data_IF_747016818282
#
_entry.id   IF_747016818282
#
_cell.length_a   1.000
_cell.length_b   1.000
_cell.length_c   1.000
_cell.angle_alpha   90.00
_cell.angle_beta   90.00
_cell.angle_gamma   90.00
#
_symmetry.space_group_name_H-M   'P 1'
#
loop_
_entity.id
_entity.type
_entity.pdbx_description
1 polymer ?
#
# COMPACT_ATOMS: atom_id res chain seq x y z
N UNK A 1 29.13 4.60 1.02
CA UNK A 1 29.79 5.56 1.34
C UNK A 1 29.47 6.68 1.10
N UNK A 2 27.47 7.07 1.49
CA UNK A 2 26.98 8.16 1.06
C UNK A 2 26.84 8.64 2.56
N UNK A 3 26.75 8.12 3.98
CA UNK A 3 26.12 8.00 5.01
C UNK A 3 27.03 9.19 5.50
N UNK A 4 28.68 10.13 5.36
CA UNK A 4 29.31 10.47 6.39
C UNK A 4 28.98 11.90 6.56
N UNK A 5 28.06 12.71 5.66
CA UNK A 5 28.08 13.79 5.21
C UNK A 5 26.61 15.01 5.92
N UNK A 6 25.50 13.78 6.57
CA UNK A 6 24.48 14.52 7.20
C UNK A 6 24.91 15.26 8.92
N UNK A 7 24.97 16.01 9.27
CA UNK A 7 24.36 16.36 10.51
C UNK A 7 23.58 15.43 11.49
N UNK A 8 24.44 15.04 12.69
CA UNK A 8 23.60 14.34 13.21
C UNK A 8 22.02 14.91 13.40
N UNK A 9 21.53 15.70 13.53
CA UNK A 9 20.46 16.21 13.45
C UNK A 9 19.35 15.18 12.83
N UNK A 10 20.13 15.48 11.11
CA UNK A 10 19.10 14.80 10.04
C UNK A 10 18.89 13.06 10.26
N UNK A 11 19.89 12.58 11.04
CA UNK A 11 20.00 11.41 11.45
C UNK A 11 18.93 10.47 12.28
N UNK A 12 18.50 12.00 13.22
CA UNK A 12 16.96 11.37 14.26
C UNK A 12 15.93 11.43 13.90
N UNK A 13 16.24 12.53 12.32
CA UNK A 13 14.90 13.16 11.67
C UNK A 13 14.42 11.90 10.90
N UNK A 14 15.88 11.10 10.17
CA UNK A 14 15.28 9.95 8.99
C UNK A 14 15.49 8.27 9.73
N UNK A 15 16.32 8.74 11.09
CA UNK A 15 16.06 7.25 11.80
C UNK A 15 14.29 7.25 12.31
N UNK A 16 13.83 7.97 13.15
CA UNK A 16 12.26 8.15 13.36
C UNK A 16 11.52 7.33 12.65
N UNK A 17 11.50 7.81 11.05
CA UNK A 17 10.98 7.31 9.65
C UNK A 17 11.59 6.03 9.41
N UNK A 18 12.83 5.47 9.46
CA UNK A 18 12.65 4.12 9.29
C UNK A 18 13.15 3.12 9.94
N UNK A 19 13.03 3.75 11.65
CA UNK A 19 12.12 2.37 12.45
C UNK A 19 11.19 1.79 12.39
N UNK A 20 9.63 2.63 11.69
CA UNK A 20 8.34 1.98 11.49
C UNK A 20 8.19 1.59 10.38
N UNK A 21 8.97 2.04 9.09
CA UNK A 21 9.28 1.19 7.41
C UNK A 21 9.60 0.02 8.56
N UNK A 22 10.99 -0.46 8.68
CA UNK A 22 11.56 -1.37 9.11
C UNK A 22 10.42 -2.43 9.92
N UNK A 23 10.40 -1.64 10.78
CA UNK A 23 9.09 -2.28 11.29
C UNK A 23 7.98 -3.35 10.61
N UNK A 24 6.89 -2.42 10.28
CA UNK A 24 6.28 -2.65 9.18
C UNK A 24 6.31 -3.57 7.85
N UNK A 25 7.52 -3.87 7.36
CA UNK A 25 8.38 -4.52 6.35
C UNK A 25 8.33 -5.67 6.96
N UNK A 26 8.81 -5.67 7.76
CA UNK A 26 9.19 -7.10 8.60
C UNK A 26 8.07 -8.01 9.18
N UNK A 27 6.45 -7.19 9.20
CA UNK A 27 5.16 -7.51 9.67
C UNK A 27 4.89 -7.94 8.68
N UNK A 28 4.72 -7.35 7.43
CA UNK A 28 4.05 -7.55 5.86
C UNK A 28 5.13 -8.78 5.56
N UNK A 29 6.35 -8.81 5.68
CA UNK A 29 7.18 -10.14 5.46
C UNK A 29 6.50 -11.45 5.78
N UNK A 30 6.59 -11.52 7.64
CA UNK A 30 5.90 -12.35 8.06
C UNK A 30 4.69 -13.03 7.84
N UNK A 31 3.73 -11.93 7.74
CA UNK A 31 2.50 -12.26 7.22
C UNK A 31 2.53 -13.12 6.03
N UNK A 32 3.02 -12.76 4.68
CA UNK A 32 3.33 -13.07 3.45
C UNK A 32 4.20 -14.09 3.43
N UNK A 33 5.00 -14.88 4.55
CA UNK A 33 5.28 -16.06 4.83
C UNK A 33 4.27 -17.16 5.53
N UNK A 34 3.64 -16.57 6.35
CA UNK A 34 2.73 -17.19 7.28
C UNK A 34 1.45 -17.63 5.98
N UNK A 35 0.84 -16.85 5.81
CA UNK A 35 -0.55 -16.79 4.85
C UNK A 35 -0.71 -16.60 3.62
N UNK A 36 0.37 -16.56 3.15
CA UNK A 36 0.42 -16.17 1.26
C UNK A 36 -0.30 -14.82 1.11
N UNK A 37 -0.45 -13.98 2.08
CA UNK A 37 -1.09 -12.74 2.00
C UNK A 37 -0.47 -11.70 2.35
N UNK A 38 -0.07 -11.00 1.08
CA UNK A 38 0.05 -9.18 0.87
C UNK A 38 -0.35 -8.16 1.51
N UNK A 39 -0.33 -8.08 3.23
CA UNK A 39 -0.99 -7.29 3.50
C UNK A 39 -1.00 -5.38 3.14
N UNK A 40 -0.28 -5.26 1.88
CA UNK A 40 -0.07 -4.21 1.23
C UNK A 40 -1.07 -3.07 1.73
N UNK A 41 -2.21 -3.06 1.53
CA UNK A 41 -3.24 -1.81 1.57
C UNK A 41 -3.20 -1.39 3.14
N UNK A 42 -3.30 -2.14 3.99
CA UNK A 42 -3.56 -2.08 5.75
C UNK A 42 -2.23 -1.28 5.84
N UNK A 43 -1.36 -1.82 5.60
CA UNK A 43 0.19 -0.90 6.06
C UNK A 43 0.72 0.30 5.09
N UNK A 44 -0.12 0.69 3.71
CA UNK A 44 -0.33 2.04 3.28
C UNK A 44 -0.87 3.02 3.71
N UNK A 45 -2.21 2.08 4.41
CA UNK A 45 -3.26 2.95 5.00
C UNK A 45 -2.77 4.04 6.36
N UNK A 46 -1.70 2.57 6.76
CA UNK A 46 -1.10 3.41 8.11
C UNK A 46 -0.46 4.61 7.89
N UNK A 47 0.89 4.06 6.97
CA UNK A 47 1.53 4.90 6.69
C UNK A 47 1.28 6.12 6.00
N UNK A 48 0.00 6.34 5.00
CA UNK A 48 -0.43 7.33 4.80
C UNK A 48 -1.15 8.55 5.72
N UNK A 49 -1.78 7.80 7.04
CA UNK A 49 -2.35 8.22 7.92
C UNK A 49 -1.35 8.86 8.22
N UNK A 50 0.32 8.77 8.80
CA UNK A 50 1.59 8.64 9.19
C UNK A 50 1.91 10.08 9.04
N UNK A 51 2.06 10.20 7.18
CA UNK A 51 2.70 11.20 5.96
C UNK A 51 1.52 12.45 6.41
N UNK A 52 0.38 11.70 6.13
CA UNK A 52 -0.57 13.29 6.35
C UNK A 52 -0.31 13.89 7.18
N UNK A 53 -0.36 13.27 8.55
CA UNK A 53 -0.25 13.75 9.97
C UNK A 53 0.87 14.82 9.87
N UNK A 54 2.39 14.47 9.85
CA UNK A 54 3.95 14.92 9.45
C UNK A 54 3.56 15.75 8.24
N UNK A 55 2.95 15.84 7.73
CA UNK A 55 3.06 17.21 6.19
C UNK A 55 2.30 17.86 6.88
N UNK A 56 1.13 17.55 6.82
CA UNK A 56 -0.11 18.51 8.13
C UNK A 56 0.42 19.36 8.62
N UNK A 57 0.85 18.77 9.60
CA UNK A 57 1.56 19.26 10.62
C UNK A 57 3.00 20.26 10.82
N UNK A 58 4.12 19.86 9.66
CA UNK A 58 4.96 20.33 9.05
C UNK A 58 4.81 21.37 8.10
N UNK A 59 3.37 22.04 8.09
CA UNK A 59 3.04 22.76 6.61
C UNK A 59 3.48 24.11 6.84
N UNK A 60 3.35 24.95 8.00
CA UNK A 60 3.83 26.19 8.39
C UNK A 60 5.91 26.07 8.56
N UNK A 61 6.27 25.15 8.61
CA UNK A 61 7.83 24.72 8.72
C UNK A 61 8.49 24.35 7.44
N UNK A 62 7.79 23.63 6.69
CA UNK A 62 8.40 23.83 5.24
C UNK A 62 7.90 24.87 4.48
N UNK A 63 7.42 25.64 4.75
CA UNK A 63 6.24 26.46 3.35
C UNK A 63 5.49 25.65 2.71
N UNK A 64 5.26 24.62 2.80
CA UNK A 64 3.99 23.91 2.03
C UNK A 64 2.70 24.10 2.06
N UNK A 65 1.76 24.19 0.64
CA UNK A 65 0.83 24.43 0.42
C UNK A 65 -0.20 22.87 1.08
N UNK A 66 -1.77 22.75 1.43
CA UNK A 66 -2.02 22.14 1.69
C UNK A 66 -2.23 20.53 0.90
N UNK A 67 -2.27 21.19 -0.37
CA UNK A 67 -2.27 20.53 -1.47
C UNK A 67 -1.17 19.53 -1.99
N UNK A 68 -0.19 20.37 -1.52
CA UNK A 68 1.53 19.66 -1.87
C UNK A 68 1.74 18.82 -0.77
N UNK A 69 1.16 19.10 0.68
CA UNK A 69 1.31 18.10 1.88
C UNK A 69 0.61 16.98 1.38
N UNK A 70 -0.56 16.86 0.76
CA UNK A 70 -1.55 15.93 0.79
C UNK A 70 -0.63 14.98 -0.86
N UNK A 71 -0.53 15.56 -1.27
CA UNK A 71 0.54 15.23 -2.78
C UNK A 71 1.34 14.61 -2.43
N UNK A 72 2.74 15.06 -1.41
CA UNK A 72 3.58 14.47 -0.99
C UNK A 72 3.43 13.08 -0.30
N UNK A 73 2.35 13.28 0.78
CA UNK A 73 1.85 12.27 1.41
C UNK A 73 1.58 11.23 0.69
N UNK A 74 0.89 10.92 -0.09
CA UNK A 74 0.23 10.23 -1.25
C UNK A 74 1.41 9.47 -2.09
N UNK A 75 2.73 10.25 -2.67
CA UNK A 75 3.96 9.76 -3.33
C UNK A 75 4.64 8.71 -2.54
N UNK A 76 4.99 9.33 -1.06
CA UNK A 76 5.54 8.82 0.37
C UNK A 76 4.78 7.16 0.51
N UNK A 77 3.33 7.07 0.43
CA UNK A 77 2.67 6.11 0.67
C UNK A 77 3.03 5.32 -0.63
N UNK A 78 2.65 5.38 -1.97
CA UNK A 78 3.30 4.64 -2.69
C UNK A 78 4.66 4.24 -2.58
N UNK A 79 5.44 5.06 -2.89
CA UNK A 79 6.80 4.56 -2.44
C UNK A 79 6.81 3.28 -1.40
N UNK A 80 6.33 3.54 -0.64
CA UNK A 80 6.42 2.64 0.92
C UNK A 80 5.38 1.28 0.33
N UNK A 81 3.96 1.42 -0.15
CA UNK A 81 3.37 -0.04 -0.70
C UNK A 81 4.12 -0.31 -1.75
N UNK A 82 4.79 -0.10 -2.91
CA UNK A 82 5.61 -0.57 -3.98
C UNK A 82 6.94 -1.67 -3.13
N UNK A 83 7.45 -0.84 -1.95
CA UNK A 83 8.58 -1.36 -1.11
C UNK A 83 8.08 -2.88 -0.41
N UNK A 84 6.96 -2.75 0.36
CA UNK A 84 6.11 -3.72 1.09
C UNK A 84 5.68 -4.70 -0.01
N UNK A 85 5.35 -4.51 -0.91
CA UNK A 85 4.73 -5.24 -1.93
C UNK A 85 5.86 -6.13 -2.59
N UNK A 86 7.10 -5.71 -2.95
CA UNK A 86 8.01 -6.35 -3.61
C UNK A 86 8.38 -7.40 -2.54
N UNK A 87 8.69 -6.64 -1.60
CA UNK A 87 9.09 -8.03 -0.16
C UNK A 87 8.11 -8.87 -0.04
N UNK A 88 7.09 -8.48 -0.35
CA UNK A 88 6.45 -10.16 0.16
C UNK A 88 6.30 -10.48 -1.24
N UNK A 89 6.32 -10.32 -2.36
CA UNK A 89 6.56 -11.34 -3.54
C UNK A 89 7.75 -11.92 -3.69
N UNK A 90 8.81 -10.98 -2.68
CA UNK A 90 10.24 -12.06 -3.13
C UNK A 90 10.12 -13.07 -2.24
N UNK A 91 9.99 -12.84 -0.81
CA UNK A 91 9.33 -14.11 0.10
C UNK A 91 8.42 -15.16 -0.51
N UNK A 92 7.45 -14.83 -1.57
CA UNK A 92 6.80 -15.65 -1.93
C UNK A 92 7.24 -16.62 -2.69
N UNK A 93 8.07 -15.70 -4.02
CA UNK A 93 8.83 -16.59 -4.53
C UNK A 93 10.31 -17.49 -4.12
N UNK A 94 11.09 -16.75 -3.10
CA UNK A 94 11.70 -17.76 -1.83
C UNK A 94 10.98 -18.84 -1.53
N UNK A 95 10.05 -19.01 -1.09
CA UNK A 95 8.75 -19.93 -0.79
C UNK A 95 8.86 -21.01 -1.89
N UNK A 96 7.96 -20.32 -3.15
CA UNK A 96 8.04 -21.25 -3.72
C UNK A 96 9.52 -21.95 -4.52
N UNK A 97 10.91 -21.48 -4.50
CA UNK A 97 11.46 -21.87 -4.82
C UNK A 97 11.92 -22.74 -3.89
N UNK A 98 11.90 -22.74 -2.47
CA UNK A 98 12.21 -24.08 -1.53
C UNK A 98 11.73 -25.59 -1.72
N UNK A 99 10.12 -25.06 -2.64
CA UNK A 99 9.56 -26.11 -2.61
C UNK A 99 9.45 -27.12 -4.35
N UNK A 100 10.40 -26.32 -5.32
CA UNK A 100 10.70 -26.61 -6.65
C UNK A 100 12.06 -27.10 -6.58
N UNK A 101 12.83 -26.93 -5.41
CA UNK A 101 14.58 -27.18 -4.97
C UNK A 101 15.33 -26.61 -5.79
N UNK A 102 15.01 -25.50 -6.14
CA UNK A 102 15.69 -24.32 -6.94
C UNK A 102 16.27 -23.37 -5.90
N UNK A 103 17.74 -23.13 -6.10
CA UNK A 103 18.75 -22.23 -5.27
C UNK A 103 18.30 -21.19 -4.99
N UNK A 104 17.95 -20.46 -4.12
CA UNK A 104 17.12 -18.79 -3.38
C UNK A 104 18.43 -17.79 -4.22
N UNK A 105 19.60 -18.00 -4.99
CA UNK A 105 20.77 -17.47 -5.11
C UNK A 105 20.30 -16.65 -6.92
N UNK A 106 19.40 -17.88 -7.58
CA UNK A 106 18.95 -18.10 -8.80
C UNK A 106 18.15 -17.11 -8.63
N UNK A 107 17.17 -17.10 -8.01
CA UNK A 107 15.89 -16.40 -8.02
C UNK A 107 16.28 -14.88 -7.02
N UNK A 108 17.36 -14.56 -6.46
CA UNK A 108 17.74 -13.42 -6.10
C UNK A 108 18.57 -12.39 -7.55
N UNK A 109 18.82 -13.27 -8.21
CA UNK A 109 19.72 -12.88 -9.23
C UNK A 109 18.38 -12.29 -10.36
N UNK A 110 17.18 -13.04 -10.43
CA UNK A 110 16.66 -13.07 -11.45
C UNK A 110 15.52 -11.56 -11.19
N UNK A 111 14.94 -11.73 -9.74
CA UNK A 111 14.74 -10.65 -9.13
C UNK A 111 15.30 -9.04 -9.28
N UNK A 112 16.43 -9.23 -9.20
CA UNK A 112 17.26 -7.68 -9.51
C UNK A 112 17.61 -7.45 -11.14
N UNK A 113 17.35 -8.63 -11.73
CA UNK A 113 17.60 -8.02 -13.24
C UNK A 113 15.97 -7.84 -13.93
N UNK A 114 15.15 -8.28 -13.52
CA UNK A 114 13.76 -7.53 -13.33
C UNK A 114 13.79 -6.68 -12.92
N UNK A 115 13.74 -5.87 -12.21
CA UNK A 115 13.83 -4.45 -11.52
C UNK A 115 14.00 -3.40 -12.89
N UNK A 116 14.87 -3.40 -13.33
CA UNK A 116 15.10 -2.61 -14.37
C UNK A 116 13.93 -2.59 -15.47
N UNK A 117 13.77 -3.34 -16.57
CA UNK A 117 12.71 -3.54 -17.51
C UNK A 117 11.05 -3.71 -16.53
N UNK A 118 11.21 -4.20 -15.76
CA UNK A 118 10.11 -4.07 -14.42
C UNK A 118 9.80 -2.59 -14.52
N UNK A 119 11.15 -1.85 -14.26
CA UNK A 119 10.57 -0.57 -14.10
C UNK A 119 10.09 0.80 -14.90
N UNK A 120 10.76 0.04 -16.30
CA UNK A 120 10.70 0.90 -17.59
C UNK A 120 9.26 0.55 -17.84
N UNK A 121 8.87 -0.96 -18.05
CA UNK A 121 7.92 -0.90 -18.63
C UNK A 121 6.74 -0.41 -17.68
N UNK A 122 6.53 -0.63 -16.24
CA UNK A 122 5.57 -0.18 -15.42
C UNK A 122 5.51 1.33 -15.47
N UNK A 123 6.47 2.11 -15.76
CA UNK A 123 6.49 3.28 -15.60
C UNK A 123 5.73 4.07 -17.22
N UNK A 124 5.99 3.43 -17.89
CA UNK A 124 5.81 3.79 -19.47
C UNK A 124 4.41 3.18 -19.42
N UNK A 125 3.57 2.23 -18.86
CA UNK A 125 2.04 1.55 -18.38
C UNK A 125 1.41 2.86 -17.56
N UNK A 126 1.84 3.04 -16.62
CA UNK A 126 1.41 4.30 -15.50
C UNK A 126 1.07 5.72 -16.36
N UNK A 127 1.93 6.23 -16.93
CA UNK A 127 2.00 7.26 -17.99
C UNK A 127 0.75 7.12 -18.71
N UNK A 128 1.04 6.17 -19.52
CA UNK A 128 -0.23 5.74 -20.88
C UNK A 128 -1.81 5.93 -20.12
N UNK A 129 -1.90 4.86 -19.21
CA UNK A 129 -2.61 4.59 -18.25
C UNK A 129 -3.25 6.47 -17.82
N UNK A 130 -2.90 7.08 -17.28
CA UNK A 130 -2.89 8.31 -17.06
C UNK A 130 -3.25 9.25 -17.52
N UNK A 131 -2.59 9.23 -19.13
CA UNK A 131 -2.99 10.33 -20.01
C UNK A 131 -5.02 9.53 -20.57
N UNK A 132 -5.02 8.35 -20.81
CA UNK A 132 -6.02 7.93 -20.85
C UNK A 132 -7.09 8.03 -20.59
N UNK A 133 -7.00 8.23 -19.11
CA UNK A 133 -7.79 8.41 -17.76
C UNK A 133 -8.01 10.16 -17.63
N UNK A 134 -6.95 11.16 -18.22
CA UNK A 134 -6.99 12.83 -17.97
C UNK A 134 -8.02 12.99 -19.27
N UNK A 135 -7.79 12.46 -20.35
CA UNK A 135 -8.58 12.56 -21.66
C UNK A 135 -10.08 11.84 -21.63
N UNK A 136 -10.39 11.07 -20.56
CA UNK A 136 -11.60 10.61 -20.55
C UNK A 136 -12.08 9.36 -21.49
N UNK A 137 -11.24 8.60 -21.80
CA UNK A 137 -11.37 7.58 -22.66
C UNK A 137 -11.39 6.46 -22.38
N UNK A 138 -10.81 5.89 -20.83
CA UNK A 138 -11.03 4.92 -20.48
C UNK A 138 -11.58 5.01 -18.57
N UNK A 139 -12.54 4.88 -17.94
CA UNK A 139 -13.12 4.31 -16.79
C UNK A 139 -12.32 3.70 -16.21
N UNK A 140 -11.18 3.94 -15.42
CA UNK A 140 -10.74 2.85 -14.71
C UNK A 140 -11.15 3.10 -12.91
N UNK A 141 -11.90 1.54 -12.88
CA UNK A 141 -12.23 1.60 -11.36
C UNK A 141 -10.85 0.74 -10.74
N UNK A 142 -10.63 1.76 -10.02
CA UNK A 142 -9.42 2.14 -8.88
C UNK A 142 -9.65 2.12 -7.19
N UNK A 143 -10.30 1.15 -6.76
CA UNK A 143 -11.48 1.10 -5.75
C UNK A 143 -9.85 1.89 -4.75
N UNK A 144 -9.16 1.23 -4.59
CA UNK A 144 -7.97 1.69 -3.29
C UNK A 144 -7.31 3.06 -3.36
N UNK A 145 -7.27 3.35 -4.53
CA UNK A 145 -6.32 4.59 -5.08
C UNK A 145 -7.69 6.06 -5.02
N UNK A 146 -9.24 5.53 -4.97
CA UNK A 146 -10.30 5.96 -4.57
C UNK A 146 -10.48 6.38 -2.77
N UNK A 147 -10.13 4.77 -2.27
CA UNK A 147 -10.35 5.38 -0.85
C UNK A 147 -8.86 6.17 -0.20
N UNK A 148 -7.98 5.86 -1.16
CA UNK A 148 -6.50 6.85 -0.48
C UNK A 148 -6.93 8.23 -0.82
N UNK A 149 -7.38 8.56 -1.69
CA UNK A 149 -7.85 9.89 -2.42
C UNK A 149 -9.05 10.63 -1.38
N UNK A 150 -9.55 9.80 -1.22
CA UNK A 150 -10.87 10.19 -0.26
C UNK A 150 -10.30 10.77 1.52
N UNK A 151 -9.55 9.49 1.66
CA UNK A 151 -9.43 9.66 3.05
C UNK A 151 -8.14 10.84 2.94
N UNK A 152 -7.13 10.99 1.82
CA UNK A 152 -6.27 12.36 1.97
C UNK A 152 -7.50 13.50 1.83
N UNK A 153 -8.41 13.54 1.57
CA UNK A 153 -9.21 14.75 1.21
C UNK A 153 -9.60 15.00 2.60
N UNK A 154 -10.64 14.08 3.72
CA UNK A 154 -11.06 13.96 4.66
C UNK A 154 -10.08 14.59 5.24
N UNK A 155 -9.29 14.13 5.44
CA UNK A 155 -7.47 14.78 6.90
C UNK A 155 -7.36 16.30 6.41
N UNK A 156 -7.13 16.31 5.17
CA UNK A 156 -6.69 17.73 4.95
C UNK A 156 -7.70 18.90 4.79
N UNK A 157 -8.95 18.64 4.45
CA UNK A 157 -9.97 19.35 4.59
C UNK A 157 -10.96 19.55 6.05
N UNK A 158 -10.76 18.77 6.88
CA UNK A 158 -11.42 18.34 8.19
C UNK A 158 -12.77 17.84 7.89
N UNK A 159 -13.51 17.79 6.89
CA UNK A 159 -14.73 17.75 6.09
C UNK A 159 -15.35 16.36 6.14
N UNK A 160 -14.46 15.41 6.92
CA UNK A 160 -15.27 14.13 7.22
C UNK A 160 -16.08 13.79 8.08
N UNK A 161 -17.39 13.05 8.21
CA UNK A 161 -18.05 12.67 9.11
C UNK A 161 -16.95 11.76 10.03
N UNK A 162 -16.21 11.65 10.66
CA UNK A 162 -15.93 11.21 11.63
C UNK A 162 -16.32 10.13 12.14
N UNK A 163 -17.51 10.74 12.90
CA UNK A 163 -18.50 9.58 13.45
C UNK A 163 -19.13 8.06 12.88
N UNK A 164 -18.76 8.60 10.93
CA UNK A 164 -19.24 7.24 10.19
C UNK A 164 -17.63 6.76 9.87
N UNK A 165 -16.78 7.58 10.03
CA UNK A 165 -15.29 6.73 9.56
C UNK A 165 -15.30 5.57 10.94
N UNK A 166 -15.66 6.48 12.45
CA UNK A 166 -15.26 5.92 13.56
C UNK A 166 -16.43 4.77 13.48
N UNK A 167 -17.81 4.31 13.05
CA UNK A 167 -18.79 3.47 12.98
C UNK A 167 -18.11 2.56 12.38
N UNK A 168 -17.76 2.66 10.75
CA UNK A 168 -17.24 2.02 10.03
C UNK A 168 -15.66 1.24 10.81
N UNK A 169 -15.25 2.01 10.83
CA UNK A 169 -13.50 0.97 11.67
C UNK A 169 -14.24 0.04 12.67
N UNK A 170 -15.33 0.71 13.68
CA UNK A 170 -15.33 -0.46 14.79
C UNK A 170 -16.72 -1.57 14.08
N UNK A 171 -17.11 -1.83 13.16
CA UNK A 171 -17.95 -2.67 12.19
C UNK A 171 -16.90 -3.66 11.55
N UNK A 172 -15.79 -3.18 11.09
CA UNK A 172 -14.81 -3.65 10.38
C UNK A 172 -13.68 -4.41 11.52
N UNK A 173 -13.84 -3.65 12.94
CA UNK A 173 -13.18 -4.59 13.42
C UNK A 173 -13.55 -6.08 14.49
N UNK A 174 -15.07 -5.32 14.37
CA UNK A 174 -15.96 -6.17 14.89
C UNK A 174 -15.95 -7.32 14.15
N UNK A 175 -16.35 -7.87 12.63
CA UNK A 175 -16.15 -8.60 11.48
C UNK A 175 -15.10 -9.05 11.69
N UNK A 176 -14.20 -8.62 11.79
CA UNK A 176 -12.39 -9.26 11.77
C UNK A 176 -12.63 -10.04 13.00
N UNK A 177 -13.09 -9.42 14.43
CA UNK A 177 -12.74 -10.80 15.09
C UNK A 177 -13.41 -11.63 15.49
N UNK A 178 -14.91 -11.90 15.46
CA UNK A 178 -16.27 -12.45 14.95
C UNK A 178 -15.80 -13.11 13.82
N UNK A 179 -15.35 -13.29 12.67
CA UNK A 179 -15.10 -13.90 11.68
C UNK A 179 -13.77 -14.05 11.34
N UNK A 180 -12.62 -13.17 11.09
CA UNK A 180 -11.50 -13.28 10.71
C UNK A 180 -11.55 -13.22 9.29
N UNK A 181 -12.78 -11.82 8.68
CA UNK A 181 -12.60 -12.01 7.32
C UNK A 181 -12.94 -10.37 7.26
N UNK A 182 -13.22 -9.93 8.43
CA UNK A 182 -13.02 -7.95 8.10
C UNK A 182 -12.42 -7.44 6.97
N UNK A 183 -11.25 -8.24 5.90
CA UNK A 183 -10.66 -6.81 5.29
C UNK A 183 -11.76 -7.80 3.63
N UNK A 184 -11.97 -9.11 3.96
CA UNK A 184 -12.99 -9.65 2.76
C UNK A 184 -14.30 -8.83 2.81
N UNK A 185 -15.06 -8.81 3.71
CA UNK A 185 -16.44 -7.48 3.96
C UNK A 185 -16.20 -6.23 3.70
N UNK A 186 -14.83 -5.82 4.14
CA UNK A 186 -14.83 -4.32 3.68
C UNK A 186 -14.78 -3.93 1.96
N UNK A 187 -13.84 -5.63 1.09
CA UNK A 187 -13.71 -5.12 0.04
C UNK A 187 -15.16 -5.74 -0.40
N UNK A 188 -16.29 -6.46 0.33
CA UNK A 188 -17.72 -6.94 -0.46
C UNK A 188 -18.35 -5.50 -0.54
N UNK A 189 -18.17 -4.84 0.77
CA UNK A 189 -18.70 -3.53 0.73
C UNK A 189 -18.78 -2.51 -0.14
N UNK A 190 -17.54 -2.11 -0.48
CA UNK A 190 -17.07 -1.21 -1.28
C UNK A 190 -17.00 -1.77 -2.92
N UNK A 191 -16.74 -2.83 -2.94
CA UNK A 191 -16.88 -3.49 -5.09
C UNK A 191 -17.69 -3.21 -5.42
N UNK A 192 -18.20 -2.90 -6.50
CA UNK A 192 -19.60 -3.33 -7.32
C UNK A 192 -19.83 -4.99 -8.00
N UNK A 193 -21.07 -5.13 -7.78
CA UNK A 193 -20.95 -6.55 -7.95
C UNK A 193 -20.99 -7.36 -9.22
N UNK A 194 -20.54 -6.73 -10.65
CA UNK A 194 -19.39 -7.06 -11.32
C UNK A 194 -18.04 -7.74 -11.19
N UNK A 195 -17.66 -7.16 -9.94
CA UNK A 195 -16.26 -7.64 -9.43
C UNK A 195 -16.38 -8.57 -7.98
N UNK A 196 -17.43 -8.53 -7.71
CA UNK A 196 -17.62 -9.16 -6.15
C UNK A 196 -18.31 -10.59 -6.35
N UNK A 197 -18.94 -10.85 -7.70
CA UNK A 197 -19.49 -11.99 -8.39
C UNK A 197 -18.84 -13.15 -8.57
N UNK A 198 -17.86 -12.77 -9.57
CA UNK A 198 -17.15 -14.03 -9.72
C UNK A 198 -15.88 -14.35 -8.82
N UNK A 199 -15.78 -13.06 -7.25
CA UNK A 199 -14.83 -13.93 -6.48
C UNK A 199 -16.48 -14.90 -5.28
N UNK A 200 -17.15 -14.63 -5.34
CA UNK A 200 -17.96 -15.62 -4.99
C UNK A 200 -18.06 -17.51 -5.42
N UNK A 201 -18.64 -16.72 -6.99
CA UNK A 201 -18.67 -17.85 -7.64
C UNK A 201 -17.11 -18.79 -7.29
N UNK A 202 -15.88 -17.85 -7.33
CA UNK A 202 -14.77 -18.73 -7.42
C UNK A 202 -14.45 -19.23 -6.31
N UNK A 203 -14.97 -18.71 -5.24
CA UNK A 203 -14.79 -19.33 -3.73
C UNK A 203 -15.64 -20.54 -3.69
N UNK A 204 -16.54 -20.50 -3.67
CA UNK A 204 -17.91 -21.25 -3.62
C UNK A 204 -17.44 -22.75 -4.59
N UNK A 205 -16.89 -22.49 -6.06
CA UNK A 205 -16.54 -23.55 -6.50
C UNK A 205 -14.97 -24.06 -6.01
N UNK A 206 -14.37 -23.37 -5.52
CA UNK A 206 -13.27 -23.95 -4.57
C UNK A 206 -13.57 -25.19 -3.00
N UNK A 207 -14.72 -24.48 -2.36
CA UNK A 207 -15.04 -25.13 -1.36
C UNK A 207 -15.67 -26.63 -1.45
N UNK A 208 -16.34 -26.74 -3.40
CA UNK A 208 -17.23 -27.64 -3.70
C UNK A 208 -16.07 -29.04 -3.90
#
# INVERSE_FOLDING_TARGET
MWARHLPIEDWFAVGDLRAPHFMLGAIAVRVMGETGIEPVSGTSFIVLLLLLGVFLGAQETLGLGTQEAVLLGLVGTTVFGSAISMSGTVIGDYKNSLYIGNRPYHISKGNIMGVVPGAILGAGVAIFLSIQLAEGNIDLLAPQANAFATFSVIFAEGQGDLLLLGLGLLLGMFVEWATGMGTSFGLGMYLDIPHTLPMLIGGGARDW
#
